data_IF_770387912933
#
_entry.id   IF_770387912933
#
_cell.length_a   1.000
_cell.length_b   1.000
_cell.length_c   1.000
_cell.angle_alpha   90.00
_cell.angle_beta   90.00
_cell.angle_gamma   90.00
#
_symmetry.space_group_name_H-M   'P 1'
#
loop_
_entity.id
_entity.type
_entity.pdbx_description
1 polymer ?
#
# COMPACT_ATOMS: atom_id res chain seq x y z
N UNK A 1 8.05 -2.66 13.93
CA UNK A 1 6.72 -2.73 13.48
C UNK A 1 6.19 -1.65 12.72
N UNK A 2 5.71 -1.80 12.17
CA UNK A 2 4.73 -1.12 11.05
C UNK A 2 3.30 -0.28 11.91
N UNK A 3 3.74 1.00 12.10
CA UNK A 3 2.64 1.76 12.66
C UNK A 3 1.82 2.91 12.04
N UNK A 4 2.21 2.85 10.43
CA UNK A 4 1.21 3.38 9.99
C UNK A 4 1.66 3.81 8.04
N UNK A 5 1.15 3.77 7.21
CA UNK A 5 1.20 3.89 5.93
C UNK A 5 0.55 5.11 5.53
N UNK A 6 2.10 5.87 4.56
CA UNK A 6 1.65 6.71 4.06
C UNK A 6 1.91 6.25 2.23
N UNK A 7 0.45 6.57 1.65
CA UNK A 7 0.49 6.69 0.65
C UNK A 7 0.05 7.97 -0.20
N UNK A 8 0.34 8.07 -1.72
CA UNK A 8 0.23 9.27 -2.35
C UNK A 8 0.85 9.02 -3.55
N UNK A 9 0.34 9.79 -5.04
CA UNK A 9 0.65 9.34 -5.84
C UNK A 9 0.41 7.47 -6.20
N UNK A 10 -0.64 7.01 -5.89
CA UNK A 10 -0.37 5.72 -5.83
C UNK A 10 -1.68 5.14 -6.22
N UNK A 11 -1.91 4.82 -7.70
CA UNK A 11 -3.49 3.86 -7.64
C UNK A 11 -4.40 5.07 -7.71
N UNK A 12 -5.25 4.81 -6.66
CA UNK A 12 -6.35 5.41 -6.16
C UNK A 12 -6.21 6.59 -5.39
N UNK A 13 -4.49 6.32 -4.95
CA UNK A 13 -4.87 7.61 -4.21
C UNK A 13 -4.25 8.90 -4.65
N UNK A 14 -4.48 9.88 -4.85
CA UNK A 14 -3.50 10.71 -5.58
C UNK A 14 -3.29 11.62 -4.26
N UNK A 15 -4.25 11.99 -3.87
CA UNK A 15 -3.07 13.09 -2.37
C UNK A 15 -2.82 11.92 -1.34
N UNK A 16 -2.04 12.47 -0.86
CA UNK A 16 -0.97 11.99 0.56
C UNK A 16 -1.70 11.56 1.62
N UNK A 17 -2.48 10.29 1.76
CA UNK A 17 -2.99 9.80 2.84
C UNK A 17 -2.18 9.48 3.61
N UNK A 18 -2.52 9.63 5.69
CA UNK A 18 -1.99 8.79 6.06
C UNK A 18 -2.97 7.43 7.05
N UNK A 19 -2.62 5.93 6.69
CA UNK A 19 -3.10 5.27 7.23
C UNK A 19 -2.81 4.70 8.49
N UNK A 20 -3.30 4.78 9.87
CA UNK A 20 -2.82 4.20 11.29
C UNK A 20 -2.88 2.89 10.80
N UNK A 21 -1.86 1.62 11.45
CA UNK A 21 -1.57 0.01 11.51
C UNK A 21 -1.75 -0.06 12.81
N UNK A 22 -2.17 -1.22 13.40
CA UNK A 22 -2.98 -1.83 14.47
C UNK A 22 -2.44 -3.09 14.12
N UNK A 23 -2.57 -3.49 15.16
CA UNK A 23 -2.13 -5.78 15.54
C UNK A 23 -3.11 -6.29 14.73
N UNK A 24 -4.49 -5.38 14.86
CA UNK A 24 -5.73 -5.89 13.33
C UNK A 24 -6.07 -4.54 13.02
N UNK A 25 -6.13 -4.77 11.49
CA UNK A 25 -6.59 -3.64 10.92
C UNK A 25 -7.56 -3.63 9.49
N UNK A 26 -9.07 -3.69 9.95
CA UNK A 26 -9.77 -4.16 8.76
C UNK A 26 -9.99 -3.40 7.52
N UNK A 27 -9.79 -3.50 6.46
CA UNK A 27 -9.80 -2.27 5.23
C UNK A 27 -10.92 -3.12 4.49
N UNK A 28 -12.02 -2.53 4.13
CA UNK A 28 -13.17 -2.47 4.05
C UNK A 28 -14.17 -0.75 3.08
N UNK A 29 -15.16 -1.37 2.68
CA UNK A 29 -16.07 -0.27 1.86
C UNK A 29 -16.12 -0.81 0.43
N UNK A 30 -16.94 0.37 -0.17
CA UNK A 30 -17.36 -0.23 -1.97
C UNK A 30 -16.07 -0.27 -2.75
N UNK A 31 -16.98 -1.11 -3.91
CA UNK A 31 -16.08 -1.63 -5.04
C UNK A 31 -14.92 -0.25 -5.30
N UNK A 32 -14.04 -0.81 -5.94
CA UNK A 32 -12.92 0.74 -6.63
C UNK A 32 -13.11 2.04 -5.77
N UNK A 33 -13.06 1.90 -4.44
CA UNK A 33 -12.71 2.56 -3.24
C UNK A 33 -10.97 2.75 -2.96
N UNK A 34 -10.48 2.22 -3.36
CA UNK A 34 -9.00 2.29 -2.97
C UNK A 34 -8.67 0.71 -2.32
N UNK A 35 -9.38 0.00 -1.82
CA UNK A 35 -8.92 -0.91 -0.71
C UNK A 35 -7.75 -1.93 -1.55
N UNK A 36 -7.57 -2.53 -2.27
CA UNK A 36 -6.88 -3.30 -3.02
C UNK A 36 -5.65 -2.37 -3.08
N UNK A 37 -5.24 -0.70 -3.27
CA UNK A 37 -4.76 -0.26 -3.71
C UNK A 37 -3.24 0.24 -2.81
N UNK A 38 -4.32 -0.07 -0.79
CA UNK A 38 -3.64 0.01 0.41
C UNK A 38 -2.42 -1.62 0.12
N UNK A 39 -2.94 -2.43 -0.15
CA UNK A 39 -2.52 -3.50 0.23
C UNK A 39 -1.05 -3.60 -1.18
N UNK A 40 -1.40 -3.07 -2.36
CA UNK A 40 -0.62 -3.27 -3.61
C UNK A 40 0.38 -2.18 -3.03
N UNK A 41 0.59 -0.88 -2.43
CA UNK A 41 1.02 -0.20 -1.89
C UNK A 41 2.03 -0.69 -0.58
N UNK A 42 1.21 -2.01 -0.21
CA UNK A 42 2.46 -2.33 1.10
C UNK A 42 3.45 -3.50 0.33
N UNK A 43 2.55 -4.34 -0.72
CA UNK A 43 3.45 -5.25 -1.44
C UNK A 43 4.93 -4.04 -2.05
N UNK A 44 4.53 -3.34 -2.70
CA UNK A 44 5.14 -2.68 -3.36
C UNK A 44 6.72 -1.85 -2.33
N UNK A 45 5.83 -1.10 -1.54
CA UNK A 45 7.14 -0.71 -0.05
C UNK A 45 7.64 -1.83 0.05
N UNK A 46 7.77 -2.90 0.30
CA UNK A 46 7.99 -4.33 0.86
C UNK A 46 9.02 -4.81 -0.23
N UNK A 47 9.16 -4.48 -1.24
CA UNK A 47 9.93 -5.18 -2.54
C UNK A 47 10.34 -4.47 -3.00
N UNK A 48 10.84 -3.00 -2.74
CA UNK A 48 11.12 -2.00 -2.35
C UNK A 48 12.01 -2.04 -1.48
N UNK A 49 11.82 -2.54 -0.29
CA UNK A 49 12.87 -2.95 0.94
C UNK A 49 13.56 -4.04 0.81
N UNK A 50 12.95 -4.90 -0.09
CA UNK A 50 13.96 -6.06 -0.09
C UNK A 50 15.17 -6.39 -1.26
N UNK A 51 14.56 -5.47 -1.73
CA UNK A 51 15.61 -5.15 -3.63
C UNK A 51 16.21 -3.78 -3.95
N UNK A 52 15.38 -2.94 -3.72
CA UNK A 52 15.69 -1.67 -3.72
C UNK A 52 14.96 -1.39 -5.30
N UNK A 53 14.37 -2.12 -5.96
CA UNK A 53 13.46 -2.25 -7.16
C UNK A 53 12.51 -1.30 -6.82
N UNK A 54 11.88 -0.31 -7.65
CA UNK A 54 10.78 0.45 -7.56
C UNK A 54 9.98 0.33 -8.37
N UNK A 55 9.83 -0.86 -9.51
CA UNK A 55 8.95 -0.79 -10.47
C UNK A 55 7.66 -1.51 -9.93
N UNK A 56 6.67 -0.85 -9.83
CA UNK A 56 5.37 -1.43 -8.91
C UNK A 56 4.67 -2.36 -10.69
N UNK A 57 5.28 -2.62 -11.52
CA UNK A 57 4.86 -3.70 -12.42
C UNK A 57 5.11 -4.84 -12.13
N UNK A 58 6.60 -5.25 -11.39
CA UNK A 58 7.43 -6.24 -11.21
C UNK A 58 7.43 -6.00 -9.22
N UNK A 59 6.81 -7.06 -8.89
CA UNK A 59 6.75 -7.53 -7.07
C UNK A 59 7.14 -8.92 -7.21
N UNK A 60 7.90 -9.17 -6.08
CA UNK A 60 7.98 -10.15 -5.89
C UNK A 60 6.79 -11.25 -5.77
N UNK A 61 5.80 -10.29 -5.25
CA UNK A 61 4.28 -10.87 -4.47
C UNK A 61 3.20 -10.38 -5.26
N UNK A 62 3.41 -10.41 -6.62
CA UNK A 62 2.22 -10.22 -7.67
C UNK A 62 2.43 -9.12 -8.75
#
# INVERSE_FOLDING_TARGET
>A
MLTALRIGNFKAFAESQRIPVRPLTLIYGANSSGKSSVLHSMILARHAQETGDLDVHRTNVG
#
